data_IF_130697484118
#
_entry.id   IF_130697484118
#
_cell.length_a   1.000
_cell.length_b   1.000
_cell.length_c   1.000
_cell.angle_alpha   90.00
_cell.angle_beta   90.00
_cell.angle_gamma   90.00
#
_symmetry.space_group_name_H-M   'P 1'
#
loop_
_entity.id
_entity.type
_entity.pdbx_description
1 polymer ?
#
# COMPACT_ATOMS: atom_id res chain seq x y z
N UNK A 1 11.32 14.74 1.74
CA UNK A 1 10.88 12.81 1.70
C UNK A 1 10.01 12.61 1.01
N UNK A 2 8.49 13.16 1.44
CA UNK A 2 7.16 12.84 0.93
C UNK A 2 7.16 13.13 -0.47
N UNK A 3 7.48 14.37 -0.59
CA UNK A 3 7.29 14.56 -2.16
C UNK A 3 8.27 14.04 -3.19
N UNK A 4 9.34 13.68 -3.02
CA UNK A 4 10.24 12.79 -3.18
C UNK A 4 10.10 11.35 -3.90
N UNK A 5 8.86 10.99 -3.07
CA UNK A 5 8.53 9.34 -2.96
C UNK A 5 7.08 9.24 -3.63
N UNK A 6 6.16 10.31 -3.86
CA UNK A 6 5.34 9.53 -4.60
C UNK A 6 5.14 9.69 -6.51
N UNK A 7 6.24 9.90 -6.70
CA UNK A 7 6.45 10.30 -8.59
C UNK A 7 7.30 8.67 -8.39
N UNK A 8 8.20 8.40 -7.60
CA UNK A 8 8.78 7.22 -7.79
C UNK A 8 7.56 6.01 -7.52
N UNK A 9 6.67 5.92 -6.23
CA UNK A 9 5.19 5.01 -6.29
C UNK A 9 5.22 5.02 -7.30
N UNK A 10 4.54 6.15 -7.82
CA UNK A 10 3.21 6.38 -9.26
C UNK A 10 4.10 5.78 -10.52
N UNK A 11 5.05 5.93 -11.10
CA UNK A 11 6.03 5.55 -11.40
C UNK A 11 6.02 3.72 -11.39
N UNK A 12 6.76 3.49 -10.62
CA UNK A 12 6.83 2.03 -10.02
C UNK A 12 5.57 1.63 -9.95
N UNK A 13 4.15 1.77 -9.63
CA UNK A 13 3.05 0.99 -9.88
C UNK A 13 2.73 0.90 -11.45
N UNK A 14 2.99 2.17 -12.39
CA UNK A 14 1.96 1.88 -13.52
C UNK A 14 2.96 0.89 -14.38
N UNK A 15 4.56 1.45 -14.25
CA UNK A 15 5.38 0.29 -15.37
C UNK A 15 5.84 -1.01 -14.50
N UNK A 16 5.72 -1.36 -13.52
CA UNK A 16 5.86 -2.74 -13.01
C UNK A 16 5.40 -3.13 -13.41
N UNK A 17 3.80 -3.89 -13.57
CA UNK A 17 2.93 -5.16 -14.31
C UNK A 17 3.23 -5.18 -15.96
N UNK A 18 3.46 -3.92 -16.58
CA UNK A 18 3.90 -4.21 -17.82
C UNK A 18 5.38 -4.84 -18.31
N UNK A 19 5.88 -4.70 -17.56
CA UNK A 19 7.27 -5.23 -17.14
C UNK A 19 7.36 -6.83 -16.92
N UNK A 20 6.72 -6.83 -15.98
CA UNK A 20 6.71 -8.35 -15.31
C UNK A 20 6.26 -9.22 -16.26
N UNK A 21 4.62 -8.72 -16.51
CA UNK A 21 3.99 -9.35 -17.69
C UNK A 21 4.54 -9.80 -19.01
N UNK A 22 5.09 -8.58 -19.47
CA UNK A 22 5.68 -8.32 -20.81
C UNK A 22 7.04 -9.08 -20.72
N UNK A 23 8.06 -9.07 -19.94
CA UNK A 23 8.98 -9.80 -19.59
C UNK A 23 8.49 -11.29 -19.40
N UNK A 24 7.66 -12.07 -18.49
CA UNK A 24 7.44 -13.30 -18.77
C UNK A 24 6.76 -13.61 -19.81
N UNK A 25 6.20 -12.60 -20.20
CA UNK A 25 5.04 -13.43 -21.95
C UNK A 25 6.74 -13.68 -22.93
N UNK A 26 7.54 -12.77 -23.20
CA UNK A 26 8.44 -12.28 -23.87
C UNK A 26 10.19 -13.42 -23.33
N UNK A 27 9.50 -14.74 -22.13
CA UNK A 27 10.29 -15.00 -21.65
C UNK A 27 12.00 -14.06 -21.59
N UNK A 28 12.05 -12.98 -20.97
CA UNK A 28 13.27 -11.88 -21.07
C UNK A 28 13.46 -12.24 -19.96
N UNK A 29 14.29 -12.62 -18.67
CA UNK A 29 14.55 -12.34 -17.11
C UNK A 29 15.09 -10.80 -16.98
N UNK A 30 15.64 -10.53 -17.46
CA UNK A 30 16.18 -8.77 -17.34
C UNK A 30 15.02 -7.99 -17.14
N UNK A 31 13.66 -8.00 -18.09
CA UNK A 31 12.86 -7.42 -18.05
C UNK A 31 12.02 -7.11 -17.24
N UNK A 32 11.86 -9.04 -17.06
CA UNK A 32 11.43 -9.06 -16.06
C UNK A 32 11.63 -8.51 -14.34
N UNK A 33 12.54 -8.40 -13.89
CA UNK A 33 13.73 -8.47 -12.99
C UNK A 33 13.41 -6.49 -13.16
N UNK A 34 13.61 -5.74 -14.27
CA UNK A 34 13.22 -4.41 -14.64
C UNK A 34 11.98 -4.07 -13.43
N UNK A 35 11.28 -4.71 -13.85
CA UNK A 35 9.61 -4.95 -13.28
C UNK A 35 9.26 -5.05 -11.92
N UNK A 36 10.34 -5.95 -11.29
CA UNK A 36 10.44 -6.80 -10.05
C UNK A 36 11.13 -5.54 -9.20
N UNK A 37 11.91 -4.82 -9.84
CA UNK A 37 12.88 -3.74 -9.35
C UNK A 37 11.78 -2.26 -9.00
N UNK A 38 11.47 -2.19 -10.23
CA UNK A 38 9.62 -1.23 -10.20
C UNK A 38 8.62 -1.32 -9.20
N UNK A 39 9.05 -2.34 -9.21
CA UNK A 39 7.60 -3.03 -7.89
C UNK A 39 8.16 -2.85 -6.65
N UNK A 40 9.32 -3.24 -6.33
CA UNK A 40 9.90 -3.05 -4.84
C UNK A 40 9.87 -2.07 -4.10
N UNK A 41 10.38 -0.74 -5.11
CA UNK A 41 10.00 0.81 -5.03
C UNK A 41 8.96 1.13 -4.58
N UNK A 42 7.31 0.63 -5.22
CA UNK A 42 5.92 0.85 -4.52
C UNK A 42 6.14 -0.25 -3.51
N UNK A 43 6.34 -1.12 -3.67
CA UNK A 43 5.83 -2.22 -2.21
C UNK A 43 6.45 -0.95 -0.57
N UNK A 44 7.67 -1.12 -1.21
CA UNK A 44 8.36 0.14 0.11
C UNK A 44 8.02 1.45 0.39
N UNK A 45 7.34 1.74 -0.82
CA UNK A 45 6.25 3.11 -0.41
C UNK A 45 5.46 2.72 0.36
N UNK A 46 4.53 1.88 0.07
CA UNK A 46 2.84 1.18 0.71
C UNK A 46 3.51 1.16 2.26
N UNK A 47 5.03 0.93 2.67
CA UNK A 47 5.38 0.24 4.06
C UNK A 47 5.85 1.58 4.39
N UNK A 48 6.25 2.68 3.77
CA UNK A 48 6.84 3.61 5.01
C UNK A 48 5.84 4.40 4.94
N UNK A 49 4.63 4.41 4.27
CA UNK A 49 3.19 5.20 4.09
C UNK A 49 2.56 4.53 5.45
N UNK A 50 2.33 3.77 5.43
CA UNK A 50 1.31 2.95 5.99
C UNK A 50 1.11 3.42 8.00
N UNK A 51 2.31 4.30 8.36
CA UNK A 51 1.96 4.44 9.87
C UNK A 51 1.03 5.89 9.50
N UNK A 52 1.23 6.45 8.15
CA UNK A 52 0.22 7.51 8.14
C UNK A 52 -1.34 7.67 7.87
N UNK A 53 -1.23 6.28 7.41
CA UNK A 53 -2.81 5.87 7.53
C UNK A 53 -3.81 5.58 9.03
N UNK A 54 -2.60 5.15 10.04
CA UNK A 54 -3.01 5.04 11.55
C UNK A 54 -3.38 6.06 12.09
N UNK A 55 -2.40 7.25 11.66
CA UNK A 55 -2.47 8.64 12.18
C UNK A 55 -3.83 9.38 11.69
N UNK A 56 -4.10 9.00 10.49
CA UNK A 56 -5.49 9.45 9.34
C UNK A 56 -6.55 8.53 10.57
N UNK A 57 -6.76 7.93 10.77
CA UNK A 57 -7.84 7.26 11.62
C UNK A 57 -7.64 8.20 13.35
N UNK A 58 -6.41 7.89 13.53
CA UNK A 58 -6.54 8.42 15.18
C UNK A 58 -7.35 9.95 15.05
N UNK A 59 -6.68 10.60 14.21
CA UNK A 59 -7.02 11.89 13.32
C UNK A 59 -8.02 12.04 13.95
N UNK A 60 -9.44 11.59 12.58
CA UNK A 60 -10.19 11.53 12.40
C UNK A 60 -11.40 11.12 13.41
N UNK A 61 -11.19 9.77 14.24
CA UNK A 61 -11.91 10.02 15.49
C UNK A 61 -12.00 11.23 16.48
N UNK A 62 -10.76 11.81 16.71
CA UNK A 62 -11.23 13.15 17.47
C UNK A 62 -11.75 14.12 16.75
N UNK A 63 -11.73 14.22 15.23
CA UNK A 63 -12.13 15.47 14.47
C UNK A 63 -13.74 14.74 14.83
N UNK A 64 -13.91 13.51 14.68
CA UNK A 64 -15.53 13.43 14.58
C UNK A 64 -16.12 13.92 15.86
N UNK A 65 -15.50 13.59 16.92
CA UNK A 65 -15.75 13.98 18.62
C UNK A 65 -16.00 15.52 18.38
N UNK A 66 -14.83 16.06 18.47
CA UNK A 66 -14.72 17.79 18.54
C UNK A 66 -16.05 18.22 17.65
N UNK A 67 -16.62 17.97 16.85
CA UNK A 67 -17.52 18.52 15.49
C UNK A 67 -18.61 18.16 16.06
N UNK A 68 -19.00 17.44 17.39
CA UNK A 68 -20.29 17.06 17.70
C UNK A 68 -20.89 16.15 16.96
N UNK A 69 -20.45 15.30 15.68
CA UNK A 69 -21.24 14.32 15.40
C UNK A 69 -21.42 13.15 15.98
N UNK A 70 -20.79 12.62 16.56
CA UNK A 70 -21.02 11.34 18.07
C UNK A 70 -22.03 12.06 19.30
N UNK A 71 -22.91 11.51 19.23
CA UNK A 71 -23.90 11.53 20.45
C UNK A 71 -23.92 11.28 21.54
N UNK A 72 -23.16 9.88 21.54
CA UNK A 72 -23.06 8.89 22.60
C UNK A 72 -21.91 7.93 22.31
N UNK A 73 -21.71 7.25 23.40
CA UNK A 73 -20.50 6.42 23.41
C UNK A 73 -20.31 5.12 22.37
N UNK A 74 -21.81 4.44 22.35
CA UNK A 74 -22.32 3.52 21.33
C UNK A 74 -21.67 4.12 19.92
N UNK A 75 -22.04 5.09 19.73
CA UNK A 75 -21.70 5.53 18.21
C UNK A 75 -19.94 6.16 17.69
N UNK A 76 -19.18 6.11 19.29
CA UNK A 76 -17.48 6.27 19.16
C UNK A 76 -17.29 5.34 19.42
N UNK A 77 -18.07 4.11 19.62
CA UNK A 77 -17.01 2.38 19.65
C UNK A 77 -17.44 2.18 17.71
N UNK A 78 -19.31 2.12 17.15
CA UNK A 78 -18.72 1.94 16.13
C UNK A 78 -18.24 2.87 15.05
N UNK A 79 -17.90 4.44 15.07
CA UNK A 79 -16.81 5.03 14.40
C UNK A 79 -15.49 4.34 14.88
N UNK A 80 -14.60 3.95 15.94
CA UNK A 80 -13.83 3.55 16.21
C UNK A 80 -13.20 2.26 15.25
N UNK A 81 -14.26 1.66 15.29
CA UNK A 81 -14.52 0.06 14.66
C UNK A 81 -14.11 0.25 13.07
N UNK A 82 -15.04 0.98 12.86
CA UNK A 82 -15.19 1.33 11.30
C UNK A 82 -13.56 2.44 10.45
N UNK A 83 -13.48 2.97 11.32
CA UNK A 83 -12.05 3.36 11.04
C UNK A 83 -10.50 2.58 11.05
N UNK A 84 -10.69 1.86 12.24
CA UNK A 84 -9.83 1.08 12.28
C UNK A 84 -10.21 -0.14 11.27
N UNK A 85 -11.01 -0.78 11.05
CA UNK A 85 -10.66 -1.66 9.75
C UNK A 85 -10.40 -1.36 8.67
N UNK A 86 -11.08 0.58 8.42
CA UNK A 86 -10.31 0.83 7.15
C UNK A 86 -8.69 1.48 6.99
N UNK A 87 -8.07 1.47 8.20
CA UNK A 87 -6.48 1.62 8.16
C UNK A 87 -6.12 -0.33 8.42
N UNK A 88 -6.80 -1.16 8.44
CA UNK A 88 -6.61 -2.08 8.21
C UNK A 88 -6.59 -2.72 6.83
N UNK A 89 -7.40 -2.17 6.06
CA UNK A 89 -7.49 -2.32 4.29
C UNK A 89 -6.26 -2.22 4.00
N UNK A 90 -5.61 -1.21 4.81
CA UNK A 90 -3.89 -0.45 4.00
C UNK A 90 -2.75 -1.60 4.58
N UNK A 91 -2.96 -1.82 5.39
CA UNK A 91 -2.44 -3.52 6.22
C UNK A 91 -1.97 -4.34 5.11
N UNK A 92 -3.53 -5.35 4.64
CA UNK A 92 -3.98 -6.33 4.25
C UNK A 92 -3.10 -5.62 2.73
N UNK A 93 -3.24 -4.72 1.93
CA UNK A 93 -2.63 -4.06 0.72
C UNK A 93 -1.25 -4.16 0.97
N UNK A 94 -0.42 -3.44 1.69
CA UNK A 94 1.10 -3.98 1.83
C UNK A 94 1.66 -5.29 2.32
N UNK A 95 0.83 -5.88 2.89
CA UNK A 95 1.14 -7.44 3.37
C UNK A 95 0.52 -8.45 1.71
N UNK A 96 -0.19 -7.98 1.08
CA UNK A 96 -0.01 -8.76 -0.14
C UNK A 96 0.97 -8.62 -0.97
N UNK A 97 0.95 -7.08 -1.17
CA UNK A 97 2.11 -6.45 -2.14
C UNK A 97 3.35 -6.79 -2.24
N UNK A 98 4.03 -7.24 -0.64
CA UNK A 98 4.77 -7.90 -0.26
C UNK A 98 4.92 -9.70 -0.86
N UNK A 99 4.16 -10.18 -0.50
CA UNK A 99 3.76 -11.99 -0.63
C UNK A 99 3.73 -11.32 -2.25
N UNK A 100 3.38 -10.57 -3.26
CA UNK A 100 3.49 -10.81 -4.53
C UNK A 100 5.08 -10.84 -5.04
N UNK A 101 5.47 -9.61 -4.50
CA UNK A 101 7.14 -9.36 -4.90
C UNK A 101 7.60 -10.63 -4.54
N UNK A 102 7.49 -11.34 -3.52
CA UNK A 102 8.26 -12.53 -2.87
C UNK A 102 8.01 -13.41 -3.91
N UNK A 103 6.56 -13.75 -4.37
CA UNK A 103 6.32 -14.29 -5.68
C UNK A 103 7.01 -14.08 -6.90
N UNK A 104 6.94 -13.07 -7.20
CA UNK A 104 7.82 -12.77 -8.58
C UNK A 104 9.30 -13.29 -8.34
N UNK A 105 9.84 -12.85 -7.54
CA UNK A 105 11.51 -12.98 -7.35
C UNK A 105 11.51 -14.72 -6.89
N UNK A 106 11.28 -15.33 -6.25
CA UNK A 106 10.95 -17.06 -6.39
C UNK A 106 10.77 -17.29 -8.02
N UNK A 107 9.68 -16.63 -9.02
CA UNK A 107 9.47 -17.67 -10.09
C UNK A 107 10.71 -17.02 -10.93
N UNK A 108 11.31 -15.81 -11.26
CA UNK A 108 12.08 -15.49 -12.06
C UNK A 108 13.78 -16.15 -12.01
N UNK A 109 13.65 -16.50 -10.85
CA UNK A 109 15.00 -17.15 -10.05
C UNK A 109 14.51 -18.69 -11.29
N UNK A 110 13.64 -19.33 -11.41
CA UNK A 110 13.30 -20.47 -12.24
C UNK A 110 13.61 -20.12 -13.69
#
# INVERSE_FOLDING_TARGET
LRSTLVPVAHFGSMLSWPLIIGGMFLQMTNLTMLGILAFSAMVLFQIVTLPVEFDASARAKKQIRTLGIIQSEKESDGVAAVLNAAALTYVAAAVTAVMQLLYFLMRARR
#
